data_IF_848117841472
#
_entry.id   IF_848117841472
#
_cell.length_a   1.000
_cell.length_b   1.000
_cell.length_c   1.000
_cell.angle_alpha   90.00
_cell.angle_beta   90.00
_cell.angle_gamma   90.00
#
_symmetry.space_group_name_H-M   'P 1'
#
loop_
_entity.id
_entity.type
_entity.pdbx_description
1 polymer ?
#
# COMPACT_ATOMS: atom_id res chain seq x y z
N UNK A 1 -11.01 -21.75 14.63
CA UNK A 1 -10.54 -22.58 12.95
C UNK A 1 -9.30 -23.99 13.02
N UNK A 2 -9.75 -24.82 12.79
CA UNK A 2 -8.67 -25.84 13.12
C UNK A 2 -7.70 -25.85 12.18
N UNK A 3 -6.31 -26.05 12.58
CA UNK A 3 -5.15 -26.51 11.85
C UNK A 3 -5.73 -26.97 10.24
N UNK A 4 -6.55 -27.84 10.82
CA UNK A 4 -7.08 -28.92 9.54
C UNK A 4 -7.73 -28.28 8.39
N UNK A 5 -8.71 -27.09 9.25
CA UNK A 5 -9.70 -26.58 7.80
C UNK A 5 -8.91 -25.50 7.28
N UNK A 6 -7.24 -24.82 7.83
CA UNK A 6 -6.46 -24.09 6.73
C UNK A 6 -5.58 -25.04 5.40
N UNK A 7 -5.50 -26.66 6.33
CA UNK A 7 -4.83 -27.34 5.63
C UNK A 7 -5.45 -27.68 4.16
N UNK A 8 -6.48 -28.01 4.72
CA UNK A 8 -7.65 -28.66 3.65
C UNK A 8 -8.39 -27.69 2.79
N UNK A 9 -7.78 -26.06 3.23
CA UNK A 9 -8.12 -24.92 2.12
C UNK A 9 -6.72 -24.91 0.98
N UNK A 10 -5.55 -24.81 1.51
CA UNK A 10 -4.22 -24.82 0.91
C UNK A 10 -4.38 -26.06 -0.28
N UNK A 11 -4.71 -27.31 0.31
CA UNK A 11 -5.04 -28.53 -0.72
C UNK A 11 -5.57 -28.16 -1.55
N UNK A 12 -6.93 -28.07 -1.44
CA UNK A 12 -7.99 -27.83 -2.09
C UNK A 12 -8.06 -26.39 -3.19
N UNK A 13 -7.12 -25.94 -3.06
CA UNK A 13 -6.68 -24.49 -3.68
C UNK A 13 -5.34 -25.25 -5.00
N UNK A 14 -4.20 -25.93 -4.29
CA UNK A 14 -3.63 -26.36 -4.78
C UNK A 14 -3.96 -27.62 -5.83
N UNK A 15 -5.15 -28.13 -5.58
CA UNK A 15 -5.87 -29.36 -6.62
C UNK A 15 -6.49 -28.51 -7.66
N UNK A 16 -6.94 -27.34 -7.22
CA UNK A 16 -7.39 -26.65 -8.15
C UNK A 16 -6.64 -25.93 -9.30
N UNK A 17 -5.17 -26.16 -9.25
CA UNK A 17 -4.14 -25.54 -10.12
C UNK A 17 -3.73 -26.85 -10.88
N UNK A 18 -4.10 -27.93 -10.70
CA UNK A 18 -4.08 -28.50 -12.38
C UNK A 18 -4.71 -29.21 -12.97
N UNK A 19 -4.50 -28.16 -14.23
CA UNK A 19 -5.71 -28.88 -14.99
C UNK A 19 -5.08 -29.11 -16.21
N UNK A 20 -5.30 -29.91 -17.41
CA UNK A 20 -4.34 -30.38 -18.20
C UNK A 20 -3.65 -29.82 -19.07
N UNK A 21 -2.32 -29.99 -19.71
CA UNK A 21 -2.24 -29.62 -21.27
C UNK A 21 -3.43 -30.11 -22.29
N UNK A 22 -3.87 -28.78 -22.56
CA UNK A 22 -4.77 -28.93 -24.28
C UNK A 22 -4.84 -27.78 -24.37
N UNK A 23 -4.62 -27.40 -25.90
CA UNK A 23 -4.73 -27.08 -26.98
C UNK A 23 -6.07 -25.98 -27.30
N UNK A 24 -5.90 -25.06 -27.60
CA UNK A 24 -6.63 -24.46 -28.12
C UNK A 24 -7.56 -23.59 -27.57
N UNK A 25 -7.65 -21.86 -28.09
CA UNK A 25 -8.39 -20.95 -28.15
C UNK A 25 -9.31 -20.03 -26.89
N UNK A 26 -9.14 -18.92 -26.66
CA UNK A 26 -10.08 -17.68 -26.63
C UNK A 26 -8.93 -16.34 -27.00
N UNK A 27 -9.24 -16.78 -27.95
CA UNK A 27 -8.70 -15.22 -28.93
C UNK A 27 -9.85 -14.10 -28.69
N UNK A 28 -9.48 -12.95 -27.09
CA UNK A 28 -9.85 -11.87 -26.43
C UNK A 28 -8.40 -11.11 -27.72
N UNK A 29 -8.28 -11.63 -29.08
CA UNK A 29 -7.23 -10.39 -29.77
C UNK A 29 -7.75 -9.02 -29.73
N UNK A 30 -7.86 -8.21 -28.96
CA UNK A 30 -7.84 -6.68 -29.51
C UNK A 30 -6.93 -6.24 -30.64
N UNK A 31 -7.84 -6.65 -31.57
CA UNK A 31 -7.39 -6.91 -33.05
C UNK A 31 -6.24 -5.41 -32.85
N UNK A 32 -5.35 -5.12 -32.69
CA UNK A 32 -4.51 -3.98 -32.72
C UNK A 32 -3.94 -3.76 -34.15
N UNK A 33 -3.90 -4.30 -35.01
CA UNK A 33 -3.20 -4.53 -36.32
C UNK A 33 -3.99 -3.25 -37.52
N UNK A 34 -4.83 -2.19 -36.71
CA UNK A 34 -5.74 -1.49 -37.73
C UNK A 34 -6.23 -0.31 -36.73
N UNK A 35 -4.64 0.79 -36.68
CA UNK A 35 -4.88 2.06 -36.55
C UNK A 35 -5.88 2.73 -37.29
N UNK A 36 -6.56 3.10 -37.41
CA UNK A 36 -7.68 3.61 -38.41
C UNK A 36 -7.33 5.63 -37.42
N UNK A 37 -7.36 6.21 -38.76
CA UNK A 37 -6.89 7.89 -38.49
C UNK A 37 -8.12 8.42 -39.18
N UNK A 38 -8.72 9.45 -38.47
CA UNK A 38 -9.71 9.90 -38.76
C UNK A 38 -9.59 10.89 -37.93
N UNK A 39 -9.76 12.40 -39.10
CA UNK A 39 -9.04 13.92 -38.96
C UNK A 39 -10.39 14.36 -39.71
N UNK A 40 -11.06 16.13 -39.11
CA UNK A 40 -11.69 16.62 -39.28
C UNK A 40 -11.71 16.99 -41.19
N UNK A 41 -10.59 16.81 -41.44
CA UNK A 41 -10.06 16.99 -43.01
C UNK A 41 -9.76 16.04 -43.80
N UNK A 42 -10.56 15.90 -45.22
CA UNK A 42 -9.62 14.77 -45.83
C UNK A 42 -8.78 14.91 -46.66
N UNK A 43 -8.66 16.22 -46.73
CA UNK A 43 -7.82 16.60 -48.39
C UNK A 43 -6.09 16.75 -48.04
N UNK A 44 -5.33 16.46 -46.83
CA UNK A 44 -4.04 16.59 -46.80
C UNK A 44 -3.34 15.57 -46.58
N UNK A 45 -3.83 13.93 -46.82
CA UNK A 45 -2.98 12.90 -46.64
C UNK A 45 -2.45 12.25 -47.65
N UNK A 46 -2.85 12.48 -48.73
CA UNK A 46 -2.80 11.21 -49.99
C UNK A 46 -2.14 12.21 -51.45
N UNK A 47 -1.53 13.25 -51.00
CA UNK A 47 -0.42 14.05 -52.31
C UNK A 47 1.30 13.93 -51.66
N UNK A 48 2.06 13.28 -51.19
CA UNK A 48 3.54 13.29 -51.70
C UNK A 48 4.05 11.37 -51.61
N UNK A 49 4.44 11.12 -51.99
CA UNK A 49 4.91 10.00 -53.08
C UNK A 49 5.96 9.70 -51.80
N UNK A 50 5.94 8.42 -51.03
CA UNK A 50 7.09 7.47 -50.61
C UNK A 50 7.76 7.53 -49.75
N UNK A 51 8.13 8.78 -49.24
CA UNK A 51 8.57 8.72 -47.40
C UNK A 51 7.73 9.18 -46.70
N UNK A 52 6.60 9.64 -46.70
CA UNK A 52 5.72 9.89 -46.30
C UNK A 52 4.35 8.41 -45.02
N UNK A 53 5.26 7.93 -46.01
CA UNK A 53 4.62 6.06 -45.34
C UNK A 53 5.54 5.51 -43.97
N UNK A 54 6.36 5.62 -44.55
CA UNK A 54 7.51 5.41 -43.35
C UNK A 54 7.54 6.03 -42.07
N UNK A 55 7.17 7.85 -41.80
CA UNK A 55 6.88 8.37 -40.56
C UNK A 55 5.15 7.98 -40.00
N UNK A 56 4.25 7.44 -41.12
CA UNK A 56 3.03 7.41 -40.70
C UNK A 56 3.16 5.80 -40.03
N UNK A 57 4.08 4.89 -40.49
CA UNK A 57 4.49 3.46 -39.89
C UNK A 57 4.71 3.66 -38.82
N UNK A 58 6.22 4.18 -38.96
CA UNK A 58 6.49 4.72 -37.35
C UNK A 58 5.52 5.33 -36.29
N UNK A 59 5.10 5.94 -36.50
CA UNK A 59 4.34 7.02 -36.34
C UNK A 59 3.12 5.57 -35.29
N UNK A 60 1.95 4.85 -36.25
CA UNK A 60 1.33 4.25 -35.63
C UNK A 60 2.42 2.61 -34.88
N UNK A 61 3.47 2.75 -34.73
CA UNK A 61 4.03 1.69 -34.19
C UNK A 61 4.61 2.01 -32.33
N UNK A 62 4.93 3.46 -33.05
CA UNK A 62 5.03 4.13 -31.57
C UNK A 62 3.32 3.82 -30.63
N UNK A 63 2.63 4.52 -31.45
CA UNK A 63 1.28 4.20 -30.63
C UNK A 63 0.56 2.64 -30.07
N UNK A 64 1.40 1.94 -31.41
CA UNK A 64 1.23 0.38 -30.41
C UNK A 64 1.60 -0.07 -29.48
N UNK A 65 3.39 0.60 -29.00
CA UNK A 65 4.35 0.56 -28.38
C UNK A 65 2.97 1.05 -27.07
N UNK A 66 2.81 2.39 -26.91
CA UNK A 66 2.87 3.13 -25.98
C UNK A 66 1.09 2.43 -25.68
N UNK A 67 0.61 2.11 -26.21
CA UNK A 67 -1.17 1.33 -26.00
C UNK A 67 -0.29 0.03 -25.04
N UNK A 68 0.58 -0.51 -25.43
CA UNK A 68 1.13 -1.66 -24.84
C UNK A 68 1.49 -1.58 -23.63
N UNK A 69 2.29 -0.32 -23.66
CA UNK A 69 3.00 0.05 -21.83
C UNK A 69 1.87 0.43 -21.02
N UNK A 70 1.09 1.55 -21.88
CA UNK A 70 -0.15 2.17 -20.41
C UNK A 70 -0.91 0.57 -20.18
N UNK A 71 -1.43 -0.49 -20.76
CA UNK A 71 -2.19 -1.74 -20.45
C UNK A 71 -1.25 -2.40 -19.36
N UNK A 72 -0.06 -2.49 -19.59
CA UNK A 72 0.93 -3.52 -18.44
C UNK A 72 0.86 -2.58 -17.12
N UNK A 73 0.99 -1.11 -17.03
CA UNK A 73 0.91 -0.28 -16.23
C UNK A 73 0.24 -0.31 -15.47
N UNK A 74 -1.53 -0.30 -16.04
CA UNK A 74 -2.62 -0.59 -15.48
C UNK A 74 -2.88 -1.83 -14.91
N UNK A 75 -2.51 -2.70 -15.39
CA UNK A 75 -2.07 -4.34 -14.77
C UNK A 75 -1.02 -4.25 -13.59
N UNK A 76 0.18 -4.21 -13.18
CA UNK A 76 0.75 -3.85 -12.27
C UNK A 76 0.17 -2.75 -11.52
N UNK A 77 -0.15 -2.07 -11.78
CA UNK A 77 -0.56 -1.00 -11.00
C UNK A 77 -2.01 -2.10 -9.69
N UNK A 78 -2.52 -2.74 -10.66
CA UNK A 78 -3.47 -3.58 -10.16
C UNK A 78 -3.11 -4.46 -9.12
N UNK A 79 -2.41 -5.28 -9.67
CA UNK A 79 -1.57 -5.62 -8.58
C UNK A 79 -0.37 -6.02 -7.32
N UNK A 80 0.06 -4.34 -7.45
CA UNK A 80 0.41 -3.65 -6.21
C UNK A 80 -0.54 -3.32 -5.68
N UNK A 81 -1.78 -2.90 -5.62
CA UNK A 81 -3.24 -2.55 -4.90
C UNK A 81 -3.61 -3.93 -4.73
N UNK A 82 -3.42 -5.29 -4.92
CA UNK A 82 -3.88 -6.23 -4.44
C UNK A 82 -2.97 -6.70 -3.17
N UNK A 83 -1.29 -6.57 -3.49
CA UNK A 83 -0.34 -6.85 -2.46
C UNK A 83 -0.34 -5.68 -1.59
N UNK A 84 -0.96 -4.42 -1.68
CA UNK A 84 -0.77 -3.83 -0.41
C UNK A 84 -2.34 -4.16 0.55
N UNK A 85 -3.57 -4.80 -0.52
CA UNK A 85 -4.12 -5.45 1.10
C UNK A 85 -4.05 -6.77 1.68
N UNK A 86 -3.40 -7.40 1.06
CA UNK A 86 -2.52 -8.36 1.71
C UNK A 86 -1.49 -8.11 2.81
N UNK A 87 -0.89 -7.11 2.71
CA UNK A 87 0.34 -6.86 3.60
C UNK A 87 -0.50 -5.92 4.84
N UNK A 88 -1.55 -5.38 4.25
CA UNK A 88 -2.30 -4.46 5.49
C UNK A 88 -3.08 -5.58 6.50
N UNK A 89 -3.89 -6.78 5.76
CA UNK A 89 -4.19 -8.04 6.13
C UNK A 89 -3.07 -8.98 7.41
N UNK A 90 -2.09 -8.86 6.88
CA UNK A 90 -1.13 -9.63 7.66
C UNK A 90 -0.49 -9.01 8.68
N UNK A 91 -0.70 -7.32 8.63
CA UNK A 91 -0.16 -6.73 9.95
C UNK A 91 -0.73 -6.61 10.99
N UNK A 92 -2.12 -6.72 10.46
CA UNK A 92 -3.46 -6.53 11.40
C UNK A 92 -3.71 -7.81 12.58
N UNK A 93 -3.38 -8.82 11.53
CA UNK A 93 -3.35 -9.92 12.02
C UNK A 93 -2.19 -10.10 12.54
N UNK A 94 -1.07 -9.57 13.26
CA UNK A 94 0.65 -9.67 13.68
C UNK A 94 -0.20 -9.01 14.75
N UNK A 95 -0.62 -8.05 14.27
CA UNK A 95 -0.93 -7.18 15.40
C UNK A 95 -2.18 -7.33 16.71
N UNK A 96 -2.91 -8.27 16.07
CA UNK A 96 -4.38 -9.07 17.11
C UNK A 96 -3.58 -10.10 17.91
N UNK A 97 -1.93 -10.59 17.28
CA UNK A 97 -1.79 -12.10 18.18
C UNK A 97 -0.44 -11.71 18.96
N UNK A 98 0.07 -10.45 18.88
CA UNK A 98 1.19 -9.85 19.75
C UNK A 98 0.56 -9.85 21.14
N UNK A 99 -0.62 -9.28 21.94
CA UNK A 99 -1.00 -9.39 23.08
C UNK A 99 -0.91 -10.51 23.37
N UNK A 100 -1.56 -11.61 22.93
CA UNK A 100 -1.60 -12.83 23.76
C UNK A 100 -0.27 -13.09 23.67
N UNK A 101 0.89 -13.43 22.70
CA UNK A 101 2.10 -13.82 22.62
C UNK A 101 2.93 -13.15 24.13
N UNK A 102 3.04 -11.78 23.64
CA UNK A 102 3.66 -10.48 24.85
C UNK A 102 2.92 -11.14 26.72
N UNK A 103 1.29 -11.80 26.24
CA UNK A 103 0.89 -12.38 27.36
C UNK A 103 1.83 -13.28 28.46
N UNK A 104 1.47 -14.40 27.08
CA UNK A 104 2.36 -15.48 27.61
C UNK A 104 3.46 -15.62 27.60
N UNK A 105 4.36 -15.02 26.84
CA UNK A 105 6.02 -14.81 27.31
C UNK A 105 6.25 -14.43 28.96
N UNK A 106 5.63 -13.21 29.14
CA UNK A 106 5.15 -12.59 30.28
C UNK A 106 5.29 -13.62 31.57
N UNK A 107 3.85 -14.20 31.27
CA UNK A 107 3.43 -14.82 32.59
C UNK A 107 4.71 -16.02 32.64
N UNK A 108 5.09 -16.41 31.79
CA UNK A 108 6.01 -17.57 31.51
C UNK A 108 7.13 -17.23 31.82
N UNK A 109 7.60 -15.68 32.53
CA UNK A 109 9.03 -15.72 33.04
C UNK A 109 9.55 -15.87 31.03
N UNK A 110 9.15 -16.22 30.15
CA UNK A 110 9.92 -16.36 28.98
C UNK A 110 10.65 -15.15 28.19
N UNK A 111 11.86 -14.64 28.44
CA UNK A 111 12.30 -13.35 27.38
C UNK A 111 12.91 -13.89 26.03
N UNK A 112 13.32 -14.42 25.80
CA UNK A 112 13.37 -15.01 24.27
C UNK A 112 12.75 -16.12 24.00
N UNK A 113 12.68 -16.88 22.58
CA UNK A 113 12.28 -17.69 21.70
C UNK A 113 13.04 -17.57 20.48
N UNK A 114 13.99 -18.54 20.04
CA UNK A 114 14.26 -18.87 18.81
C UNK A 114 13.44 -19.71 17.95
N UNK A 115 13.59 -19.02 16.91
CA UNK A 115 12.81 -20.37 15.74
C UNK A 115 14.08 -20.24 14.26
N UNK A 116 13.88 -21.30 13.73
CA UNK A 116 14.38 -21.27 12.24
C UNK A 116 14.10 -20.52 11.61
N UNK A 117 13.04 -19.64 11.56
CA UNK A 117 12.43 -18.22 10.86
C UNK A 117 13.29 -16.52 11.77
N UNK A 118 13.77 -16.92 12.96
CA UNK A 118 14.28 -15.65 13.59
C UNK A 118 14.22 -15.46 14.99
N UNK A 119 14.43 -14.31 15.90
CA UNK A 119 14.27 -14.26 17.63
C UNK A 119 13.13 -13.37 17.62
N UNK A 120 12.20 -14.08 18.99
CA UNK A 120 11.54 -12.91 19.17
C UNK A 120 11.97 -12.44 20.73
N UNK A 121 12.34 -11.34 21.36
CA UNK A 121 12.10 -11.27 22.33
C UNK A 121 11.28 -10.36 23.04
N UNK A 122 10.66 -10.48 24.45
CA UNK A 122 10.12 -10.58 25.38
C UNK A 122 11.00 -9.38 25.92
N UNK A 123 10.82 -7.78 25.48
CA UNK A 123 11.34 -6.56 26.45
C UNK A 123 10.44 -5.68 27.59
N UNK A 124 10.61 -6.01 28.89
CA UNK A 124 9.66 -5.21 29.39
C UNK A 124 10.29 -3.76 29.60
N UNK A 125 9.88 -2.79 29.78
CA UNK A 125 10.70 -1.68 30.04
C UNK A 125 9.47 -0.54 30.46
N UNK A 126 10.08 -0.07 31.73
CA UNK A 126 8.95 0.84 32.64
C UNK A 126 9.31 2.28 32.49
N UNK A 127 8.43 3.23 31.18
CA UNK A 127 8.76 4.32 31.49
C UNK A 127 7.71 4.89 31.92
N UNK A 128 8.40 6.28 32.53
CA UNK A 128 7.22 7.16 32.50
C UNK A 128 6.23 7.61 31.45
N UNK A 129 5.20 8.00 31.34
CA UNK A 129 4.26 8.24 30.27
C UNK A 129 4.56 9.82 30.21
N UNK A 130 4.39 9.82 28.58
CA UNK A 130 4.79 11.44 27.96
C UNK A 130 3.89 12.72 28.87
N UNK A 131 4.44 13.74 29.73
CA UNK A 131 3.60 14.78 30.39
C UNK A 131 2.53 15.49 29.53
N UNK A 132 1.49 15.39 29.14
CA UNK A 132 0.41 15.86 28.10
C UNK A 132 -0.07 16.80 29.26
N UNK A 133 -0.19 18.23 27.86
CA UNK A 133 -0.39 19.53 28.35
C UNK A 133 -1.72 19.17 29.53
N UNK A 134 -2.70 18.09 29.16
CA UNK A 134 -3.46 18.00 30.49
C UNK A 134 -3.04 17.67 31.47
N UNK A 135 -2.27 16.73 31.77
CA UNK A 135 -1.43 16.36 33.24
C UNK A 135 -0.82 17.59 33.46
N UNK A 136 0.05 18.14 32.09
CA UNK A 136 0.30 19.20 33.29
C UNK A 136 -0.42 20.49 33.42
N UNK A 137 -1.40 21.21 33.18
CA UNK A 137 -2.13 21.87 33.62
C UNK A 137 -2.92 21.92 34.79
N UNK A 138 -3.71 19.88 34.72
CA UNK A 138 -3.54 19.81 36.19
C UNK A 138 -2.73 19.40 37.85
N UNK A 139 -1.87 19.13 36.99
CA UNK A 139 -0.48 19.35 38.33
C UNK A 139 -0.56 20.70 38.82
N UNK A 140 -0.06 21.80 37.63
CA UNK A 140 0.30 23.41 37.67
C UNK A 140 -0.96 23.93 38.76
N UNK A 141 -2.26 23.64 38.04
CA UNK A 141 -3.36 24.39 38.72
C UNK A 141 -3.54 24.14 40.42
N UNK A 142 -3.50 22.23 40.58
CA UNK A 142 -3.55 21.60 41.84
C UNK A 142 -1.92 22.43 42.86
N UNK A 143 -1.27 22.39 42.11
CA UNK A 143 -0.07 23.41 43.12
C UNK A 143 0.16 24.55 43.59
N UNK A 144 -0.62 25.59 42.45
CA UNK A 144 -0.61 27.21 42.21
C UNK A 144 -2.33 27.80 42.20
N UNK A 145 -3.26 26.97 42.96
CA UNK A 145 -4.61 27.19 42.73
C UNK A 145 -5.08 29.00 42.73
N UNK A 146 -3.77 30.08 43.47
CA UNK A 146 -4.00 30.87 43.38
C UNK A 146 -3.65 31.97 42.01
N UNK A 147 -3.08 31.06 40.89
CA UNK A 147 -2.04 31.77 40.04
C UNK A 147 -3.06 31.01 38.52
N UNK A 148 -4.11 30.44 38.56
CA UNK A 148 -4.83 29.98 37.43
C UNK A 148 -4.75 30.81 36.28
N UNK A 149 -5.09 32.28 36.50
CA UNK A 149 -4.76 33.15 35.23
C UNK A 149 -2.98 33.08 34.64
N UNK A 150 -2.17 33.35 35.55
CA UNK A 150 -1.10 33.24 35.07
C UNK A 150 -0.64 31.92 34.76
N UNK A 151 -1.29 30.95 34.77
CA UNK A 151 -1.03 29.83 34.56
C UNK A 151 -1.67 29.60 33.04
N UNK A 152 -2.97 29.95 32.66
CA UNK A 152 -3.68 30.44 31.64
C UNK A 152 -2.81 30.57 30.07
N UNK A 153 -2.00 32.11 30.78
CA UNK A 153 -1.00 32.72 29.77
C UNK A 153 -0.15 32.00 28.95
N UNK A 154 0.44 31.12 30.05
CA UNK A 154 2.10 30.50 29.56
C UNK A 154 1.44 29.08 28.31
N UNK A 155 -0.06 28.64 28.61
CA UNK A 155 -0.32 28.16 27.47
C UNK A 155 -1.18 28.94 26.53
N UNK A 156 -2.00 29.79 26.64
CA UNK A 156 -2.92 30.82 25.56
C UNK A 156 -1.37 31.88 24.47
N UNK A 157 -0.37 32.01 25.53
CA UNK A 157 0.32 33.12 24.51
C UNK A 157 1.54 32.42 23.72
N UNK A 158 1.72 31.04 23.70
CA UNK A 158 2.71 30.26 22.98
C UNK A 158 2.83 30.47 21.35
N UNK A 159 4.05 31.01 21.44
CA UNK A 159 4.37 31.28 19.39
C UNK A 159 3.48 30.23 18.74
N UNK A 160 3.34 30.87 17.94
CA UNK A 160 2.82 29.73 16.56
C UNK A 160 4.16 29.81 15.41
N UNK A 161 4.38 28.30 15.21
CA UNK A 161 5.35 27.69 14.80
C UNK A 161 4.40 27.59 13.17
N UNK A 162 4.84 28.54 11.83
CA UNK A 162 4.39 27.85 10.95
C UNK A 162 5.24 26.73 10.13
N UNK A 163 4.47 25.59 9.86
CA UNK A 163 4.51 24.23 9.38
C UNK A 163 4.79 23.72 7.88
N UNK A 164 5.35 24.13 6.94
CA UNK A 164 4.68 24.14 5.57
C UNK A 164 4.88 22.48 5.10
N UNK A 165 4.08 22.00 4.40
CA UNK A 165 4.74 20.53 4.34
C UNK A 165 3.85 20.46 3.03
N UNK A 166 5.30 19.78 1.77
CA UNK A 166 4.34 19.39 0.83
C UNK A 166 4.18 17.75 0.20
N UNK A 167 3.22 17.60 0.07
CA UNK A 167 2.41 16.50 -0.41
C UNK A 167 1.91 16.38 -1.43
N UNK A 168 2.35 14.96 -2.22
CA UNK A 168 1.77 14.87 -3.40
C UNK A 168 0.54 13.57 -3.69
N UNK A 169 -0.46 14.28 -4.08
CA UNK A 169 -1.59 13.94 -4.51
C UNK A 169 -1.67 13.04 -5.71
N UNK A 170 -2.28 11.85 -4.96
CA UNK A 170 -2.98 10.92 -6.43
C UNK A 170 -4.29 10.91 -6.63
#
# INVERSE_FOLDING_TARGET
MTEQAIRNFINQQQRSQLVPQDHSNSDSIINYENIHIHGNNPHTFYEQNSSTNTELEEFKNQVKIWMRLDNEIKEFTKQIKMLNNEIKQRKKYIENLTPFILSYMSSNEIEELNSKDGRLQCKVSMVKPPLSQKDLKLKLYNQFPNNAEDLDKIFKEREKVQKTSLRRLM
#
